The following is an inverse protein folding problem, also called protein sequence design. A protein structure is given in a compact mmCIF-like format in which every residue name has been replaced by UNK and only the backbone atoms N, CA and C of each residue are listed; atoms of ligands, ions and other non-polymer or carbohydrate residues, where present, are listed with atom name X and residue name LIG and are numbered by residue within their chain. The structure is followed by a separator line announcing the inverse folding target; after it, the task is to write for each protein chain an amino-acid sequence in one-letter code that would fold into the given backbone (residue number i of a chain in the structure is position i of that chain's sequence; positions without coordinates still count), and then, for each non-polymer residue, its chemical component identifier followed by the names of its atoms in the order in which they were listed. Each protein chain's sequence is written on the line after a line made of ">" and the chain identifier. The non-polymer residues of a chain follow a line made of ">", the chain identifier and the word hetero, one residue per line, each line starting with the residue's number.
data_IF_046708496860
#
_entry.id   IF_046708496860
#
_cell.length_a   1.000
_cell.length_b   1.000
_cell.length_c   1.000
_cell.angle_alpha   90.00
_cell.angle_beta   90.00
_cell.angle_gamma   90.00
#
_symmetry.space_group_name_H-M   'P 1'
#
loop_
_entity.id
_entity.type
_entity.pdbx_description
1 polymer ?
#
# COMPACT_ATOMS: atom_id res chain seq x y z
N UNK A 1 -11.82 -20.66 0.41
CA UNK A 1 -10.38 -19.87 1.02
C UNK A 1 -11.35 -18.94 0.93
N UNK A 2 -10.57 -17.79 2.46
CA UNK A 2 -10.76 -16.25 2.47
C UNK A 2 -9.99 -15.56 1.49
N UNK A 3 -11.11 -15.03 0.51
CA UNK A 3 -10.41 -13.92 -0.40
C UNK A 3 -9.23 -13.16 -0.17
N UNK A 4 -8.97 -13.26 0.83
CA UNK A 4 -7.51 -12.85 1.53
C UNK A 4 -6.24 -13.48 1.01
N UNK A 5 -6.84 -14.11 1.61
CA UNK A 5 -5.84 -15.56 1.19
C UNK A 5 -5.42 -15.95 -0.33
N UNK A 6 -6.77 -15.74 -1.25
CA UNK A 6 -6.59 -16.01 -2.45
C UNK A 6 -5.45 -14.87 -3.20
N UNK A 7 -5.58 -13.28 -2.43
CA UNK A 7 -5.16 -12.06 -2.97
C UNK A 7 -3.27 -12.45 -2.50
N UNK A 8 -3.21 -13.03 -1.23
CA UNK A 8 -2.04 -12.62 -0.45
C UNK A 8 -1.13 -14.00 -0.73
N UNK A 9 -1.80 -14.89 -0.98
CA UNK A 9 -0.73 -16.56 -1.07
C UNK A 9 -0.47 -17.16 -2.59
N UNK A 10 0.69 -16.89 -2.48
CA UNK A 10 1.19 -17.61 -4.09
C UNK A 10 0.93 -19.03 -4.14
N UNK A 11 0.27 -19.09 -4.86
CA UNK A 11 0.14 -20.65 -5.14
C UNK A 11 0.55 -21.59 -5.19
N UNK A 12 1.96 -21.59 -5.64
CA UNK A 12 3.16 -22.53 -5.97
C UNK A 12 3.87 -22.68 -5.00
N UNK A 13 4.05 -21.08 -4.15
CA UNK A 13 5.20 -21.24 -2.83
C UNK A 13 4.78 -21.65 -1.64
N UNK A 14 3.09 -21.18 -1.87
CA UNK A 14 2.61 -21.17 -0.21
C UNK A 14 3.12 -19.90 0.39
N UNK A 15 4.11 -18.84 0.02
CA UNK A 15 4.68 -17.77 0.45
C UNK A 15 3.76 -16.66 -0.11
N UNK A 16 4.09 -15.58 0.77
CA UNK A 16 3.58 -14.33 0.46
C UNK A 16 4.73 -13.08 0.64
N UNK A 17 4.76 -12.04 -0.66
CA UNK A 17 5.76 -10.86 -0.74
C UNK A 17 4.76 -10.00 0.20
N UNK A 18 5.74 -9.00 0.46
CA UNK A 18 5.10 -8.03 1.07
C UNK A 18 5.99 -6.52 0.70
N UNK A 19 5.27 -5.66 1.06
CA UNK A 19 5.88 -3.93 1.17
C UNK A 19 6.06 -3.21 2.49
N UNK A 20 6.94 -3.28 2.93
CA UNK A 20 6.84 -2.26 4.01
C UNK A 20 7.60 -0.82 3.91
N UNK A 21 6.48 -0.19 4.28
CA UNK A 21 6.69 1.53 4.47
C UNK A 21 6.65 2.49 5.16
N UNK A 22 7.31 3.01 5.50
CA UNK A 22 6.81 4.40 7.09
C UNK A 22 7.00 5.61 6.33
N UNK A 23 5.50 6.05 6.49
CA UNK A 23 5.23 7.21 5.87
C UNK A 23 5.26 8.21 6.99
N UNK A 24 5.41 9.39 6.75
CA UNK A 24 5.15 10.76 7.71
C UNK A 24 4.64 11.98 6.89
N UNK A 25 3.34 12.98 7.68
CA UNK A 25 2.30 13.11 7.20
C UNK A 25 2.54 14.51 7.82
N UNK A 26 2.59 15.48 7.16
CA UNK A 26 2.12 17.12 7.26
C UNK A 26 0.97 17.33 7.87
N UNK A 27 1.11 16.96 9.39
CA UNK A 27 -0.36 17.32 10.33
C UNK A 27 -1.11 18.77 9.97
N UNK A 28 0.05 19.91 9.84
CA UNK A 28 -0.44 20.89 9.85
C UNK A 28 -1.13 21.26 8.46
N UNK A 29 -0.35 20.86 7.25
CA UNK A 29 -1.28 20.62 6.03
C UNK A 29 -2.89 19.87 6.41
N UNK A 30 -2.90 18.81 6.83
CA UNK A 30 -4.12 17.99 6.78
C UNK A 30 -4.96 18.84 7.62
N UNK A 31 -4.39 19.18 8.90
CA UNK A 31 -5.63 20.35 9.25
C UNK A 31 -6.14 21.51 8.55
N UNK A 32 -4.88 22.24 8.00
CA UNK A 32 -5.75 23.61 7.25
C UNK A 32 -6.39 23.49 6.22
N UNK A 33 -6.49 22.15 5.14
CA UNK A 33 -6.79 22.35 4.53
C UNK A 33 -8.31 22.00 4.58
N UNK A 34 -9.85 22.04 3.61
CA UNK A 34 -10.59 21.69 3.33
C UNK A 34 -10.81 20.79 3.15
N UNK A 35 -11.87 20.15 3.87
CA UNK A 35 -12.34 18.35 3.45
C UNK A 35 -12.58 18.04 2.09
N UNK A 36 -13.26 19.34 1.17
CA UNK A 36 -12.85 18.52 -0.26
C UNK A 36 -11.88 18.71 -0.88
N UNK A 37 -10.80 19.31 -0.14
CA UNK A 37 -9.69 19.50 -0.89
C UNK A 37 -8.79 17.69 -0.54
N UNK A 38 -8.75 17.37 0.61
CA UNK A 38 -8.59 16.10 0.96
C UNK A 38 -9.48 14.92 0.27
N UNK A 39 -10.21 15.17 0.66
CA UNK A 39 -11.22 14.36 -0.53
C UNK A 39 -10.84 14.22 -1.83
N UNK A 40 -10.35 14.99 -2.89
CA UNK A 40 -10.13 15.11 -3.85
C UNK A 40 -8.59 14.65 -4.05
N UNK A 41 -7.78 14.86 -3.18
CA UNK A 41 -6.69 13.97 -2.91
C UNK A 41 -6.84 12.42 -2.46
N UNK A 42 -7.50 12.05 -1.94
CA UNK A 42 -7.79 10.53 -1.64
C UNK A 42 -8.86 9.87 -2.69
N UNK A 43 -9.69 10.25 -3.41
CA UNK A 43 -11.10 10.14 -3.77
C UNK A 43 -12.25 9.35 -2.89
N UNK A 44 -12.11 9.75 -1.92
CA UNK A 44 -13.42 8.99 -0.83
C UNK A 44 -13.62 10.13 -0.54
N UNK A 45 -15.04 10.18 0.23
CA UNK A 45 -16.07 10.84 0.95
C UNK A 45 -14.73 11.00 2.42
N UNK A 46 -14.55 12.14 3.40
CA UNK A 46 -13.96 12.24 4.64
C UNK A 46 -15.16 11.10 5.69
N UNK A 47 -16.37 11.43 5.99
CA UNK A 47 -17.10 10.85 6.53
C UNK A 47 -17.46 9.65 6.45
N UNK A 48 -17.82 9.23 5.54
CA UNK A 48 -18.29 8.02 5.42
C UNK A 48 -17.97 7.05 3.97
N UNK A 49 -16.45 7.57 3.65
CA UNK A 49 -15.51 7.21 2.48
C UNK A 49 -16.38 6.26 1.74
N UNK A 50 -17.12 7.59 1.16
CA UNK A 50 -17.43 6.65 -0.65
C UNK A 50 -16.68 7.14 -1.41
N UNK A 51 -16.53 6.17 -2.13
CA UNK A 51 -15.91 6.62 -3.52
C UNK A 51 -16.76 7.76 -4.14
N UNK A 52 -15.83 8.63 -5.08
CA UNK A 52 -16.16 9.87 -5.49
C UNK A 52 -16.63 9.47 -6.81
N UNK A 53 -18.24 9.81 -7.06
CA UNK A 53 -18.74 10.03 -8.74
C UNK A 53 -17.72 10.56 -9.41
N UNK A 54 -16.55 11.67 -8.87
CA UNK A 54 -15.97 12.30 -10.02
C UNK A 54 -14.33 12.76 -8.80
N UNK A 55 -13.74 11.74 -8.92
CA UNK A 55 -12.51 11.79 -8.36
C UNK A 55 -11.20 12.09 -9.55
N UNK A 56 -10.51 13.10 -9.23
CA UNK A 56 -9.36 13.29 -10.01
C UNK A 56 -8.76 11.45 -10.49
N UNK A 57 -7.64 12.05 -11.65
CA UNK A 57 -6.86 11.01 -12.48
C UNK A 57 -5.83 10.64 -10.98
N UNK A 58 -5.32 11.79 -10.46
CA UNK A 58 -4.32 11.97 -9.53
C UNK A 58 -4.71 11.64 -8.24
N UNK A 59 -6.17 11.35 -7.49
CA UNK A 59 -6.40 10.70 -6.40
C UNK A 59 -6.08 9.60 -5.93
N UNK A 60 -5.32 9.27 -4.77
CA UNK A 60 -4.96 7.73 -4.51
C UNK A 60 -5.70 6.61 -4.60
N UNK A 61 -7.24 6.60 -4.54
CA UNK A 61 -7.87 5.64 -5.10
C UNK A 61 -7.65 5.14 -6.69
N UNK A 62 -7.66 6.70 -7.82
CA UNK A 62 -7.82 6.65 -9.27
C UNK A 62 -6.10 5.61 -9.43
N UNK A 63 -4.81 6.27 -8.93
CA UNK A 63 -3.89 5.36 -8.85
C UNK A 63 -4.00 4.12 -8.84
N UNK A 64 -4.38 4.11 -7.56
CA UNK A 64 -4.44 2.02 -6.89
C UNK A 64 -5.00 1.48 -7.72
N UNK A 65 -6.12 1.83 -8.27
CA UNK A 65 -7.03 1.06 -9.49
C UNK A 65 -6.60 1.64 -10.85
N UNK A 66 -5.91 2.36 -11.59
CA UNK A 66 -5.72 2.46 -12.77
C UNK A 66 -7.05 3.23 -13.10
N UNK A 67 -8.03 3.91 -12.43
CA UNK A 67 -9.31 4.56 -12.77
C UNK A 67 -9.64 5.45 -12.46
N UNK A 68 -9.91 6.92 -13.28
CA UNK A 68 -10.79 7.58 -12.58
C UNK A 68 -12.16 7.10 -12.34
N UNK A 69 -12.55 6.41 -13.24
CA UNK A 69 -14.17 5.83 -13.24
C UNK A 69 -14.73 5.10 -11.93
N UNK A 70 -15.40 5.63 -11.74
CA UNK A 70 -16.88 5.26 -10.59
C UNK A 70 -16.87 3.63 -10.42
N UNK A 71 -16.21 3.10 -9.35
CA UNK A 71 -16.38 2.19 -9.01
C UNK A 71 -15.40 0.88 -9.91
N UNK A 72 -14.77 1.14 -10.58
CA UNK A 72 -13.55 1.00 -11.49
C UNK A 72 -13.17 -0.58 -10.88
N UNK A 73 -13.10 -1.94 -12.04
CA UNK A 73 -12.78 -2.85 -11.60
C UNK A 73 -11.32 -3.25 -11.14
N UNK A 74 -10.60 -3.56 -9.93
CA UNK A 74 -8.92 -3.34 -9.59
C UNK A 74 -8.35 -4.36 -9.97
N UNK A 75 -7.34 -3.88 -11.23
CA UNK A 75 -6.60 -5.17 -11.90
C UNK A 75 -5.76 -6.04 -11.24
N UNK A 76 -5.28 -5.19 -10.37
CA UNK A 76 -4.23 -5.98 -8.81
C UNK A 76 -4.88 -5.51 -7.43
N UNK A 77 -4.54 -6.55 -6.88
CA UNK A 77 -4.70 -6.21 -5.45
C UNK A 77 -3.97 -7.06 -4.21
N UNK A 78 -4.11 -6.27 -3.22
CA UNK A 78 -3.08 -6.36 -1.95
C UNK A 78 -4.00 -6.22 -0.77
N UNK A 79 -3.37 -7.39 0.19
CA UNK A 79 -4.03 -7.35 1.49
C UNK A 79 -3.21 -6.41 2.39
N UNK A 80 -3.58 -5.22 2.79
CA UNK A 80 -3.58 -4.42 3.53
C UNK A 80 -3.16 -4.68 5.42
N UNK A 81 -1.84 -4.55 5.73
CA UNK A 81 -2.17 -4.61 7.60
C UNK A 81 -1.80 -2.90 8.16
N UNK A 82 -1.76 -2.26 7.14
CA UNK A 82 -1.05 -0.54 7.66
C UNK A 82 -2.09 -0.25 8.80
N UNK A 83 -1.25 0.43 9.81
CA UNK A 83 -1.84 1.07 11.02
C UNK A 83 -0.90 2.32 11.12
N UNK A 84 -1.58 3.05 12.22
CA UNK A 84 -1.03 4.38 11.99
C UNK A 84 -0.01 4.63 13.19
N UNK A 85 0.85 5.01 13.13
CA UNK A 85 1.77 5.28 14.41
C UNK A 85 2.25 7.15 14.38
N UNK A 86 2.85 7.07 15.71
CA UNK A 86 3.44 8.32 15.77
C UNK A 86 3.46 8.90 17.21
N UNK A 87 3.53 10.13 17.86
CA UNK A 87 3.61 10.61 18.91
C UNK A 87 3.64 12.07 18.63
N UNK A 88 2.98 12.91 19.44
CA UNK A 88 2.17 13.78 19.81
C UNK A 88 3.92 15.05 19.49
N UNK A 89 5.07 14.68 20.09
CA UNK A 89 5.76 15.84 19.81
C UNK A 89 6.97 15.31 18.99
N UNK A 90 6.59 14.24 18.01
CA UNK A 90 7.52 13.54 16.92
C UNK A 90 6.59 12.90 15.75
N UNK A 91 7.53 12.32 14.79
CA UNK A 91 6.40 12.59 13.51
C UNK A 91 5.37 11.67 13.69
N UNK A 92 4.21 11.91 12.88
CA UNK A 92 3.22 10.79 12.90
C UNK A 92 2.98 10.10 11.75
N UNK A 93 2.12 9.26 11.18
CA UNK A 93 1.69 8.65 9.85
C UNK A 93 1.29 7.56 9.86
N UNK A 94 1.69 6.80 8.63
CA UNK A 94 1.47 5.12 8.39
C UNK A 94 2.48 4.87 8.29
N UNK A 95 2.74 3.57 9.53
CA UNK A 95 3.02 2.31 8.96
C UNK A 95 2.46 1.24 7.82
N UNK A 96 2.19 1.75 6.75
CA UNK A 96 2.05 0.86 5.91
C UNK A 96 3.01 -0.79 5.36
N UNK A 97 2.09 -1.36 5.66
CA UNK A 97 2.57 -3.01 5.09
C UNK A 97 1.18 -3.83 4.44
N UNK A 98 2.03 -4.08 3.93
CA UNK A 98 0.57 -5.19 2.57
C UNK A 98 1.50 -6.37 2.05
N UNK A 99 0.25 -7.49 1.51
CA UNK A 99 0.83 -8.63 1.35
C UNK A 99 -0.38 -8.73 -0.34
N UNK A 100 1.07 -9.71 -0.81
CA UNK A 100 0.28 -10.19 -2.23
C UNK A 100 1.43 -11.38 -2.64
N UNK A 101 0.32 -12.29 -3.73
CA UNK A 101 0.64 -13.35 -3.97
C UNK A 101 2.20 -13.16 -5.13
N UNK A 102 1.62 -11.90 -5.68
CA UNK A 102 2.67 -11.35 -6.96
C UNK A 102 3.14 -10.03 -6.66
N UNK A 103 4.69 -9.77 -7.05
CA UNK A 103 5.21 -8.45 -6.54
C UNK A 103 4.68 -7.45 -7.65
N UNK A 104 4.49 -7.84 -8.68
CA UNK A 104 3.93 -7.16 -9.65
C UNK A 104 2.68 -6.31 -9.21
N UNK A 105 1.85 -7.05 -8.37
CA UNK A 105 0.63 -5.95 -7.16
C UNK A 105 1.17 -4.62 -7.16
N UNK A 106 2.67 -4.97 -6.34
CA UNK A 106 3.21 -3.96 -5.55
C UNK A 106 3.58 -2.78 -6.63
N UNK A 107 4.05 -2.92 -8.10
CA UNK A 107 5.46 -2.62 -8.92
C UNK A 107 4.08 -1.77 -9.40
N UNK A 108 2.80 -2.23 -10.31
CA UNK A 108 1.60 -1.40 -10.73
C UNK A 108 1.39 -0.20 -9.62
N UNK A 109 1.26 -0.14 -8.37
CA UNK A 109 0.61 0.52 -7.53
C UNK A 109 1.48 1.34 -7.17
N UNK A 110 3.23 1.31 -7.17
CA UNK A 110 4.08 2.24 -6.88
C UNK A 110 4.62 3.05 -8.24
N UNK A 111 4.45 2.72 -9.31
CA UNK A 111 4.59 3.10 -10.52
C UNK A 111 3.92 4.55 -10.78
N UNK A 112 2.30 3.72 -10.35
CA UNK A 112 1.62 4.78 -10.96
C UNK A 112 1.82 5.66 -9.52
N UNK A 113 1.97 5.65 -8.40
CA UNK A 113 2.06 6.31 -7.21
C UNK A 113 3.24 8.13 -7.62
N UNK A 114 4.20 6.88 -8.06
CA UNK A 114 5.27 8.02 -8.44
C UNK A 114 5.59 8.63 -9.91
N UNK A 115 4.36 8.36 -10.78
CA UNK A 115 4.81 8.76 -12.11
C UNK A 115 5.26 7.94 -12.87
N UNK A 116 5.67 7.18 -12.77
CA UNK A 116 6.65 6.23 -13.45
C UNK A 116 6.23 5.37 -15.02
N UNK A 117 4.74 5.53 -14.29
CA UNK A 117 3.64 5.18 -15.31
C UNK A 117 3.46 5.75 -16.86
N UNK A 118 2.92 5.09 -18.01
CA UNK A 118 2.64 6.19 -18.67
C UNK A 118 2.14 7.43 -19.06
N UNK A 119 1.36 7.74 -18.39
CA UNK A 119 0.63 8.97 -17.65
C UNK A 119 1.19 10.20 -16.92
N UNK A 120 2.41 9.65 -16.76
CA UNK A 120 3.22 10.78 -16.23
C UNK A 120 2.20 11.70 -14.70
N UNK A 121 1.63 10.84 -14.02
CA UNK A 121 1.01 11.33 -13.07
C UNK A 121 1.34 11.24 -11.74
N UNK A 122 1.61 11.88 -10.88
CA UNK A 122 2.05 11.74 -9.27
C UNK A 122 0.46 11.48 -8.87
N UNK A 123 0.93 10.70 -7.50
CA UNK A 123 -0.39 10.49 -6.31
C UNK A 123 -0.59 11.57 -5.76
N UNK A 124 -1.54 11.78 -5.30
CA UNK A 124 -1.92 13.41 -4.67
C UNK A 124 -1.77 12.69 -3.20
N UNK A 125 -1.88 11.62 -2.38
CA UNK A 125 -1.71 11.55 -1.10
C UNK A 125 0.03 11.73 -0.89
N UNK A 126 0.95 12.16 -1.90
CA UNK A 126 2.13 13.00 -1.52
C UNK A 126 1.96 14.20 -1.26
N UNK A 127 1.16 14.83 -1.66
CA UNK A 127 1.14 16.14 -1.54
C UNK A 127 1.14 16.47 0.31
N UNK A 128 0.98 15.22 0.94
CA UNK A 128 0.66 15.80 2.61
C UNK A 128 1.07 14.53 3.06
N UNK A 129 1.77 13.22 2.81
CA UNK A 129 2.55 12.57 2.82
C UNK A 129 4.16 12.26 2.63
N UNK A 130 4.97 11.71 3.14
CA UNK A 130 6.49 11.46 2.36
C UNK A 130 6.76 9.75 2.68
N UNK A 131 7.35 9.24 1.99
CA UNK A 131 7.80 7.79 2.52
C UNK A 131 9.44 8.16 2.87
N UNK A 132 9.80 7.66 4.31
CA UNK A 132 10.88 8.10 4.70
C UNK A 132 12.01 6.64 4.71
N UNK A 133 11.35 5.44 4.56
CA UNK A 133 11.64 4.31 4.02
C UNK A 133 10.96 3.18 3.39
N UNK A 134 11.59 2.55 2.92
CA UNK A 134 10.46 1.29 2.17
C UNK A 134 11.60 0.28 1.90
N UNK A 135 11.00 -0.92 2.16
CA UNK A 135 11.59 -2.41 1.75
C UNK A 135 10.77 -3.46 1.21
N UNK A 136 11.17 -4.62 0.30
CA UNK A 136 10.42 -5.47 0.02
C UNK A 136 10.47 -6.71 1.00
N UNK A 137 9.98 -7.55 1.32
CA UNK A 137 10.01 -9.08 2.09
C UNK A 137 9.20 -10.10 1.14
N UNK A 138 9.69 -10.89 1.26
CA UNK A 138 9.10 -12.50 1.43
C UNK A 138 9.55 -13.46 2.37
N UNK A 139 7.44 -13.52 2.50
CA UNK A 139 7.55 -13.98 3.82
C UNK A 139 7.19 -15.84 2.88
N UNK A 140 8.32 -16.94 3.16
CA UNK A 140 7.80 -18.41 2.76
C UNK A 140 6.86 -18.89 3.42
N UNK A 141 6.10 -19.90 2.59
CA UNK A 141 5.27 -20.65 3.15
C UNK A 141 5.79 -21.59 4.25
N UNK A 142 5.23 -22.58 5.01
CA UNK A 142 5.48 -23.18 6.10
C UNK A 142 6.70 -24.41 5.43
N UNK A 143 6.13 -24.93 4.37
CA UNK A 143 7.17 -26.04 3.65
C UNK A 143 8.54 -25.27 3.85
N UNK A 144 8.77 -24.67 2.75
CA UNK A 144 9.53 -23.35 2.05
C UNK A 144 10.35 -23.41 3.29
N UNK A 145 9.94 -22.39 4.29
CA UNK A 145 10.57 -22.21 5.69
C UNK A 145 11.47 -23.26 6.28
N UNK A 146 10.43 -24.49 6.77
CA UNK A 146 10.91 -25.41 6.98
C UNK A 146 12.73 -26.09 6.32
N UNK A 147 12.10 -26.00 4.79
CA UNK A 147 13.07 -26.19 4.10
C UNK A 147 14.57 -25.34 4.70
N UNK A 148 14.33 -24.14 4.42
CA UNK A 148 15.44 -22.91 4.75
C UNK A 148 16.29 -23.23 6.05
N UNK A 149 15.31 -23.41 6.49
CA UNK A 149 16.08 -23.59 8.25
C UNK A 149 16.79 -24.97 8.82
N UNK A 150 16.47 -25.93 7.95
CA UNK A 150 17.05 -27.27 8.02
C UNK A 150 18.20 -27.16 7.80
N UNK A 151 18.59 -26.66 6.69
CA UNK A 151 20.00 -26.73 5.75
C UNK A 151 21.10 -25.26 6.77
N UNK A 152 20.50 -24.97 8.19
CA UNK A 152 21.13 -24.07 8.49
C UNK A 152 22.44 -24.61 9.18
N UNK A 153 23.72 -24.36 8.64
CA UNK A 153 24.74 -24.75 10.05
C UNK A 153 24.59 -24.44 11.37
N UNK A 154 24.95 -26.01 11.72
CA UNK A 154 24.44 -26.21 13.65
C UNK A 154 25.05 -25.14 14.40
N UNK A 155 24.68 -24.33 15.03
CA UNK A 155 24.52 -22.96 15.78
C UNK A 155 23.91 -21.73 15.43
N UNK A 156 23.32 -21.45 14.28
CA UNK A 156 22.38 -20.60 14.24
C UNK A 156 21.05 -20.62 14.80
N UNK A 157 21.02 -19.84 15.44
CA UNK A 157 19.55 -19.97 16.21
C UNK A 157 18.52 -18.58 15.62
N UNK A 158 17.69 -18.02 15.07
CA UNK A 158 17.04 -17.19 14.70
C UNK A 158 16.09 -17.20 16.01
#
# INVERSE_FOLDING_TARGET
>A
MDDRAEVAINKRTGGSYAVVQKWVHNMSLLYKAADGEKERWIGRTIKDSYELIRKPDTSHVARMVGSAEFKAKKKYRIVRQAQPYGTLSGGAGLLFIAYAADIDNFNFMLDRMTGHSGDKKNDNIMVFSRCVTGNYWYFPGLLEFNLLVRNLPRGIRL
#
